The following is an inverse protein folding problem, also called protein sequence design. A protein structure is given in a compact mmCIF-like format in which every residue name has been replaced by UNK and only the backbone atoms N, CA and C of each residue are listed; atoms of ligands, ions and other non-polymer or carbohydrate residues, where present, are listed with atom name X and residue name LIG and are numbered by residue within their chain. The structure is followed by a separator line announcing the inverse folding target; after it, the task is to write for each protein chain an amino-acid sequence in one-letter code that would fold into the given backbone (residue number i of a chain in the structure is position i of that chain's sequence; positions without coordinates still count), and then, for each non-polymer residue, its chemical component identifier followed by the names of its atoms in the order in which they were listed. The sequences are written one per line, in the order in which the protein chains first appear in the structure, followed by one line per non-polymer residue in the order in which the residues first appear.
data_IF_065839348559
#
_entry.id   IF_065839348559
#
_cell.length_a   1.000
_cell.length_b   1.000
_cell.length_c   1.000
_cell.angle_alpha   90.00
_cell.angle_beta   90.00
_cell.angle_gamma   90.00
#
_symmetry.space_group_name_H-M   'P 1'
#
loop_
_entity.id
_entity.type
_entity.pdbx_description
1 polymer ?
#
# COMPACT_ATOMS: atom_id res chain seq x y z
N UNK A 1 -16.03 8.96 -37.07
CA UNK A 1 -16.78 9.69 -37.51
C UNK A 1 -16.22 10.46 -36.35
N UNK A 2 -16.07 11.90 -36.65
CA UNK A 2 -15.50 12.69 -35.96
C UNK A 2 -17.00 13.74 -35.31
N UNK A 3 -16.80 13.99 -33.96
CA UNK A 3 -17.03 14.95 -33.14
C UNK A 3 -16.80 15.86 -32.38
N UNK A 4 -16.36 16.91 -32.13
CA UNK A 4 -15.77 17.90 -31.18
C UNK A 4 -16.90 18.65 -30.73
N UNK A 5 -17.20 18.87 -29.22
CA UNK A 5 -18.02 19.43 -28.65
C UNK A 5 -17.32 20.10 -27.13
N UNK A 6 -17.31 21.67 -27.07
CA UNK A 6 -16.79 22.12 -26.19
C UNK A 6 -17.86 22.70 -25.01
N UNK A 7 -17.63 22.72 -23.86
CA UNK A 7 -18.42 23.27 -22.87
C UNK A 7 -18.98 22.39 -21.61
N UNK A 8 -18.77 22.47 -20.72
CA UNK A 8 -18.92 21.60 -19.83
C UNK A 8 -20.44 20.89 -19.14
N UNK A 9 -20.04 19.99 -18.80
CA UNK A 9 -21.14 19.66 -17.29
C UNK A 9 -20.71 17.85 -16.83
N UNK A 10 -20.49 17.99 -15.69
CA UNK A 10 -20.65 16.91 -14.80
C UNK A 10 -21.16 15.78 -15.35
N UNK A 11 -20.46 14.87 -15.56
CA UNK A 11 -21.47 13.45 -15.57
C UNK A 11 -21.03 12.41 -14.47
N UNK A 12 -21.83 12.89 -13.39
CA UNK A 12 -22.17 11.82 -12.39
C UNK A 12 -22.40 10.66 -12.80
N UNK A 13 -21.39 9.19 -12.69
CA UNK A 13 -22.33 8.06 -13.63
C UNK A 13 -22.76 7.46 -11.75
N UNK A 14 -23.83 7.90 -11.77
CA UNK A 14 -24.81 6.89 -10.66
C UNK A 14 -25.34 5.72 -11.45
N UNK A 15 -25.03 4.34 -11.59
CA UNK A 15 -25.75 3.29 -11.81
C UNK A 15 -26.22 2.50 -10.36
N UNK A 16 -27.58 2.66 -10.24
CA UNK A 16 -28.52 2.05 -9.30
C UNK A 16 -28.85 0.38 -10.11
N UNK A 17 -29.24 -0.19 -9.62
CA UNK A 17 -29.99 -0.86 -9.89
C UNK A 17 -30.07 -2.32 -8.70
N UNK A 18 -31.43 -1.99 -7.87
CA UNK A 18 -32.02 -3.18 -7.85
C UNK A 18 -33.37 -2.75 -6.78
N UNK A 19 -34.39 -3.41 -7.14
CA UNK A 19 -35.68 -3.61 -7.05
C UNK A 19 -36.41 -3.96 -5.52
N UNK A 20 -37.16 -3.62 -4.69
CA UNK A 20 -37.83 -4.62 -4.01
C UNK A 20 -37.58 -4.96 -2.78
N UNK A 21 -38.17 -4.36 -1.76
CA UNK A 21 -38.98 -4.70 -0.42
C UNK A 21 -39.64 -5.93 -0.66
N UNK A 22 -39.34 -6.76 -0.21
CA UNK A 22 -40.37 -8.16 0.17
C UNK A 22 -39.56 -9.14 1.23
N UNK A 23 -40.76 -8.79 2.48
CA UNK A 23 -40.51 -10.27 3.82
C UNK A 23 -40.13 -10.80 3.67
N UNK A 24 -39.18 -11.54 4.17
CA UNK A 24 -38.98 -12.86 4.49
C UNK A 24 -37.84 -12.93 5.79
N UNK A 25 -38.75 -13.59 6.86
CA UNK A 25 -38.74 -13.40 8.24
C UNK A 25 -37.46 -14.50 8.47
N UNK A 26 -36.32 -13.57 9.43
CA UNK A 26 -35.30 -14.18 10.28
C UNK A 26 -35.60 -15.51 10.50
N UNK A 27 -36.14 -16.93 10.44
CA UNK A 27 -35.82 -18.03 11.13
C UNK A 27 -34.37 -18.05 11.46
N UNK A 28 -34.20 -17.56 12.95
CA UNK A 28 -32.99 -18.15 13.60
C UNK A 28 -32.88 -19.69 13.07
N UNK A 29 -32.10 -20.21 12.28
CA UNK A 29 -31.52 -21.24 12.01
C UNK A 29 -30.34 -21.49 12.79
N UNK A 30 -29.88 -21.62 13.86
CA UNK A 30 -28.88 -22.30 14.83
C UNK A 30 -28.13 -23.38 13.92
N UNK A 31 -27.83 -22.80 13.01
CA UNK A 31 -26.63 -24.32 12.78
C UNK A 31 -25.44 -24.17 13.18
N UNK A 32 -24.48 -24.77 13.94
CA UNK A 32 -22.95 -24.72 13.89
C UNK A 32 -22.24 -24.63 12.82
N UNK A 33 -22.10 -23.28 12.35
CA UNK A 33 -21.30 -23.18 10.74
C UNK A 33 -19.72 -23.27 11.21
N UNK A 34 -19.39 -24.37 10.07
CA UNK A 34 -17.88 -24.39 10.13
C UNK A 34 -17.36 -23.47 9.81
N UNK A 35 -16.16 -23.09 10.07
CA UNK A 35 -15.85 -21.67 10.00
C UNK A 35 -15.53 -21.79 8.47
N UNK A 36 -15.20 -20.28 7.92
CA UNK A 36 -15.04 -20.04 6.48
C UNK A 36 -13.76 -20.77 5.88
N UNK A 37 -12.47 -21.02 6.49
CA UNK A 37 -11.55 -21.83 6.70
C UNK A 37 -11.84 -22.78 6.26
N UNK A 38 -12.73 -23.76 7.29
CA UNK A 38 -12.56 -25.15 7.37
C UNK A 38 -13.87 -25.62 6.11
N UNK A 39 -14.39 -24.71 5.48
CA UNK A 39 -14.99 -25.02 4.52
C UNK A 39 -14.59 -25.12 3.51
N UNK A 40 -13.70 -23.98 2.89
CA UNK A 40 -12.34 -23.66 2.08
C UNK A 40 -11.67 -25.12 2.11
N UNK A 41 -10.83 -25.34 3.25
CA UNK A 41 -10.05 -26.91 3.14
C UNK A 41 -10.95 -28.09 2.64
N UNK A 42 -11.78 -27.95 3.39
CA UNK A 42 -12.83 -29.24 2.86
C UNK A 42 -13.51 -29.19 1.26
N UNK A 43 -13.46 -28.23 0.64
CA UNK A 43 -13.65 -28.08 -0.67
C UNK A 43 -12.61 -27.80 -1.68
N UNK A 44 -11.55 -27.65 -1.38
CA UNK A 44 -9.97 -28.18 -2.07
C UNK A 44 -9.75 -29.23 -1.77
N UNK A 45 -10.27 -30.07 -0.67
CA UNK A 45 -9.56 -31.56 -0.96
C UNK A 45 -10.70 -32.10 -1.85
N UNK A 46 -11.70 -32.22 -1.90
CA UNK A 46 -12.39 -32.94 -3.10
C UNK A 46 -12.29 -31.88 -4.45
N UNK A 47 -11.37 -31.54 -4.91
CA UNK A 47 -10.66 -30.39 -6.36
C UNK A 47 -9.63 -30.75 -6.46
N UNK A 48 -8.72 -31.26 -5.48
CA UNK A 48 -7.18 -30.97 -5.82
C UNK A 48 -6.59 -32.05 -5.11
N UNK A 49 -5.71 -32.52 -5.70
CA UNK A 49 -5.04 -34.00 -5.27
C UNK A 49 -4.00 -33.52 -3.91
N UNK A 50 -4.22 -34.31 -2.77
CA UNK A 50 -3.99 -34.21 -1.37
C UNK A 50 -2.56 -33.84 -1.37
N UNK A 51 -1.69 -34.16 -2.36
CA UNK A 51 -0.71 -34.20 -2.46
C UNK A 51 -0.29 -32.78 -2.64
N UNK A 52 -0.49 -31.58 -2.99
CA UNK A 52 -0.85 -30.22 -3.47
C UNK A 52 -1.34 -29.80 -2.69
N UNK A 53 -1.88 -29.53 -2.06
CA UNK A 53 -3.09 -28.92 -0.67
C UNK A 53 -2.29 -29.02 0.88
N UNK A 54 -1.40 -28.32 1.14
CA UNK A 54 -1.04 -28.46 2.71
C UNK A 54 -1.38 -27.54 3.57
N UNK A 55 -2.20 -28.33 4.26
CA UNK A 55 -2.46 -27.62 5.42
C UNK A 55 -1.83 -27.16 6.72
N UNK A 56 -1.81 -26.42 8.06
CA UNK A 56 -1.01 -25.97 8.69
C UNK A 56 -0.61 -27.54 9.48
N UNK A 57 -1.21 -28.56 9.68
CA UNK A 57 -1.31 -29.74 10.36
C UNK A 57 -0.82 -31.07 9.71
N UNK A 58 -0.11 -30.17 7.83
CA UNK A 58 0.56 -31.30 7.31
C UNK A 58 1.81 -31.52 7.42
N UNK A 59 2.57 -32.40 7.33
CA UNK A 59 3.88 -32.68 7.79
C UNK A 59 5.01 -31.74 7.02
N UNK A 60 4.90 -31.63 5.38
CA UNK A 60 5.32 -30.77 4.42
C UNK A 60 4.84 -29.63 4.46
N UNK A 61 3.79 -28.81 5.72
CA UNK A 61 3.51 -27.70 4.67
C UNK A 61 4.26 -26.13 5.26
N UNK A 62 5.42 -26.60 6.39
CA UNK A 62 6.71 -25.67 6.42
C UNK A 62 7.58 -25.53 5.67
N UNK A 63 8.08 -27.24 5.44
CA UNK A 63 8.83 -27.10 3.71
C UNK A 63 8.34 -26.32 2.97
N UNK A 64 7.18 -26.17 1.87
CA UNK A 64 6.07 -26.07 0.87
C UNK A 64 6.50 -24.51 1.59
N UNK A 65 5.84 -23.99 2.64
CA UNK A 65 6.04 -23.06 2.53
C UNK A 65 7.14 -22.18 2.99
N UNK A 66 8.55 -22.73 3.32
CA UNK A 66 9.74 -22.09 3.60
C UNK A 66 9.94 -22.17 1.58
N UNK A 67 9.99 -23.34 1.00
CA UNK A 67 10.23 -23.04 -0.51
C UNK A 67 9.62 -22.06 -1.61
N UNK A 68 8.25 -22.00 -1.35
CA UNK A 68 7.36 -21.22 -2.24
C UNK A 68 7.24 -19.88 -1.97
N UNK A 69 7.38 -19.63 -0.58
CA UNK A 69 6.65 -18.39 -0.26
C UNK A 69 7.73 -17.00 -0.75
N UNK A 70 7.75 -16.18 -1.21
CA UNK A 70 7.88 -14.59 -2.05
C UNK A 70 8.03 -13.94 -0.63
N UNK A 71 7.70 -14.02 0.06
CA UNK A 71 7.32 -13.19 1.48
C UNK A 71 8.03 -13.77 2.95
N UNK A 72 8.87 -13.83 2.71
CA UNK A 72 9.40 -14.31 4.30
C UNK A 72 8.82 -14.46 5.53
N UNK A 73 7.93 -13.14 5.82
CA UNK A 73 7.07 -13.14 6.92
C UNK A 73 6.50 -13.75 7.23
N UNK A 74 5.31 -14.71 6.27
CA UNK A 74 4.70 -15.57 6.84
C UNK A 74 5.18 -17.16 7.11
N UNK A 75 6.46 -17.07 7.13
CA UNK A 75 7.26 -18.18 8.01
C UNK A 75 7.53 -17.92 9.40
N UNK A 76 7.61 -16.55 10.05
CA UNK A 76 7.87 -16.30 10.76
C UNK A 76 6.58 -16.41 12.36
N UNK A 77 7.14 -16.49 13.33
CA UNK A 77 5.57 -16.66 14.09
C UNK A 77 4.87 -15.11 14.16
N UNK A 78 5.73 -13.74 14.35
CA UNK A 78 5.43 -12.69 14.07
C UNK A 78 3.95 -12.38 13.32
N UNK A 79 3.55 -13.01 12.35
CA UNK A 79 2.77 -13.05 11.76
C UNK A 79 1.60 -14.71 11.29
N UNK A 80 0.38 -14.22 10.95
CA UNK A 80 -0.39 -15.55 10.99
C UNK A 80 -0.13 -16.05 9.70
N UNK A 81 0.27 -17.07 9.91
CA UNK A 81 0.36 -17.74 8.49
C UNK A 81 -0.49 -18.24 7.92
N UNK A 82 -0.35 -19.00 6.64
CA UNK A 82 -1.58 -18.93 5.74
C UNK A 82 -2.34 -20.13 6.07
N UNK A 83 -3.53 -20.96 5.71
CA UNK A 83 -4.13 -21.63 6.12
C UNK A 83 -3.83 -22.40 5.55
N UNK A 84 -3.77 -22.47 4.26
CA UNK A 84 -3.15 -23.52 3.47
C UNK A 84 -2.25 -22.96 2.62
N UNK A 85 -1.45 -23.95 1.69
CA UNK A 85 -1.04 -23.35 0.70
C UNK A 85 -1.24 -24.50 -0.36
N UNK A 86 -1.27 -24.18 -2.02
CA UNK A 86 -2.06 -24.69 -2.49
C UNK A 86 -0.44 -25.10 -4.05
N UNK A 87 0.18 -25.73 -3.97
CA UNK A 87 0.93 -26.02 -4.87
C UNK A 87 0.58 -26.49 -5.90
N UNK A 88 -0.17 -25.16 -6.91
CA UNK A 88 -0.83 -25.40 -8.28
C UNK A 88 0.31 -25.80 -8.96
N UNK A 89 0.38 -27.20 -9.40
CA UNK A 89 0.71 -27.89 -10.95
C UNK A 89 0.14 -27.26 -11.94
N UNK A 90 -1.12 -27.03 -12.06
CA UNK A 90 -2.41 -27.18 -13.57
C UNK A 90 -2.93 -25.84 -13.17
N UNK A 91 -3.26 -25.00 -14.15
CA UNK A 91 -4.41 -23.86 -14.21
C UNK A 91 -5.42 -24.72 -13.32
N UNK A 92 -5.76 -25.57 -13.94
CA UNK A 92 -7.48 -26.16 -12.91
C UNK A 92 -7.34 -25.95 -11.36
N UNK A 93 -5.75 -26.22 -10.78
CA UNK A 93 -6.15 -26.20 -9.31
C UNK A 93 -6.01 -24.63 -8.63
N UNK A 94 -5.22 -23.75 -9.48
CA UNK A 94 -5.85 -22.24 -9.26
C UNK A 94 -7.20 -21.84 -9.16
N UNK A 95 -7.89 -22.06 -10.41
CA UNK A 95 -9.37 -22.12 -10.82
C UNK A 95 -10.21 -22.74 -9.30
N UNK A 96 -9.99 -24.13 -8.90
CA UNK A 96 -10.49 -24.86 -7.75
C UNK A 96 -10.06 -23.89 -6.58
N UNK A 97 -9.35 -23.63 -6.55
CA UNK A 97 -8.85 -23.16 -5.14
C UNK A 97 -9.69 -21.25 -5.03
N UNK A 98 -9.64 -20.56 -6.28
CA UNK A 98 -10.80 -19.79 -6.44
C UNK A 98 -12.06 -20.00 -5.59
N UNK A 99 -12.62 -20.76 -6.94
CA UNK A 99 -13.72 -21.44 -6.63
C UNK A 99 -14.01 -21.49 -5.11
N UNK A 100 -13.23 -22.73 -4.50
CA UNK A 100 -13.44 -22.87 -3.33
C UNK A 100 -13.68 -21.43 -2.51
N UNK A 101 -12.57 -20.63 -2.80
CA UNK A 101 -12.52 -19.17 -1.81
C UNK A 101 -13.48 -19.21 -2.07
N UNK A 102 -14.24 -18.13 -3.04
CA UNK A 102 -15.79 -18.06 -2.89
C UNK A 102 -17.26 -18.58 -2.78
N UNK A 103 -17.24 -20.24 -2.66
CA UNK A 103 -17.90 -20.53 -2.05
C UNK A 103 -18.10 -20.70 -0.16
N UNK A 104 -16.89 -20.41 0.13
CA UNK A 104 -16.83 -20.29 1.36
C UNK A 104 -16.62 -18.93 2.25
N UNK A 105 -16.85 -17.95 1.27
CA UNK A 105 -16.81 -15.92 1.45
C UNK A 105 -15.53 -15.76 1.83
N UNK A 106 -14.35 -16.18 1.01
CA UNK A 106 -12.89 -15.54 1.14
C UNK A 106 -13.14 -15.30 -0.42
N UNK A 107 -13.50 -14.05 -0.37
CA UNK A 107 -14.38 -13.67 -1.63
C UNK A 107 -13.21 -13.00 -2.85
N UNK A 108 -12.53 -14.20 -3.62
CA UNK A 108 -11.86 -14.03 -4.83
C UNK A 108 -12.30 -15.51 -5.84
N UNK A 109 -12.85 -15.00 -6.94
CA UNK A 109 -13.48 -15.85 -7.89
C UNK A 109 -12.51 -16.03 -9.16
N UNK A 110 -12.57 -16.98 -10.11
CA UNK A 110 -11.90 -17.25 -11.39
C UNK A 110 -12.14 -16.30 -11.97
N UNK A 111 -13.27 -15.98 -11.72
CA UNK A 111 -13.71 -14.48 -12.96
C UNK A 111 -12.76 -12.78 -12.87
N UNK A 112 -12.28 -13.19 -11.21
CA UNK A 112 -11.77 -11.71 -10.81
C UNK A 112 -10.10 -11.90 -11.03
N UNK A 113 -9.36 -13.29 -11.56
CA UNK A 113 -8.07 -13.05 -11.69
C UNK A 113 -7.77 -12.97 -13.41
N UNK A 114 -7.09 -12.24 -13.57
CA UNK A 114 -6.82 -12.16 -15.12
C UNK A 114 -4.84 -13.04 -15.31
N UNK A 115 -4.57 -14.18 -16.23
CA UNK A 115 -4.00 -14.49 -16.75
C UNK A 115 -3.04 -13.32 -17.56
N UNK A 116 -1.91 -12.35 -17.11
CA UNK A 116 -1.59 -11.73 -18.22
C UNK A 116 0.10 -12.05 -18.01
N UNK A 117 0.51 -11.32 -19.47
CA UNK A 117 2.01 -11.49 -19.06
C UNK A 117 2.26 -10.15 -18.16
N UNK A 118 3.80 -10.34 -17.86
CA UNK A 118 4.28 -9.43 -16.84
C UNK A 118 4.09 -7.50 -17.52
N UNK A 119 4.17 -7.63 -18.96
CA UNK A 119 4.04 -6.26 -19.71
C UNK A 119 2.66 -5.77 -19.61
N UNK A 120 1.56 -6.87 -19.92
CA UNK A 120 0.24 -6.50 -19.37
C UNK A 120 -0.34 -6.49 -18.30
N UNK A 121 0.33 -7.37 -17.48
CA UNK A 121 0.31 -6.96 -16.02
C UNK A 121 0.41 -5.32 -15.67
N UNK A 122 1.58 -5.16 -16.08
CA UNK A 122 1.50 -3.15 -15.81
C UNK A 122 1.32 -2.23 -16.44
N UNK A 123 0.82 -2.96 -17.99
CA UNK A 123 -0.33 -1.98 -18.43
C UNK A 123 -2.26 -2.18 -17.47
N UNK A 124 -2.35 -3.14 -17.33
CA UNK A 124 -3.54 -3.32 -16.34
C UNK A 124 -3.51 -2.30 -15.37
N UNK A 125 -2.45 -2.15 -14.19
CA UNK A 125 -2.13 -1.23 -13.37
C UNK A 125 -2.29 0.08 -13.48
N UNK A 126 -1.35 0.13 -14.50
CA UNK A 126 -1.24 1.67 -15.19
C UNK A 126 -2.49 2.73 -15.64
N UNK A 127 -3.20 1.72 -16.67
CA UNK A 127 -3.82 2.27 -17.23
C UNK A 127 -5.27 1.69 -17.20
N UNK A 128 -5.72 0.76 -16.10
CA UNK A 128 -6.88 0.48 -15.35
C UNK A 128 -8.02 -0.47 -15.97
N UNK A 129 -7.55 -0.69 -17.09
CA UNK A 129 -7.89 -2.16 -18.16
C UNK A 129 -7.64 -3.32 -18.67
N UNK A 130 -7.71 -4.55 -18.46
CA UNK A 130 -7.46 -5.25 -18.57
C UNK A 130 -6.79 -5.90 -20.11
N UNK A 131 -7.45 -5.15 -21.04
CA UNK A 131 -7.22 -5.14 -22.63
C UNK A 131 -6.58 -3.84 -22.91
N UNK A 132 -6.26 -3.03 -21.98
CA UNK A 132 -5.07 -2.13 -22.07
C UNK A 132 -4.37 -1.90 -23.16
N UNK A 133 -3.87 -1.39 -24.20
CA UNK A 133 -2.55 -1.61 -25.45
C UNK A 133 -1.56 -1.19 -24.87
N UNK A 134 -0.25 -1.86 -24.29
CA UNK A 134 0.77 -1.70 -23.67
C UNK A 134 1.54 -0.06 -24.16
N UNK A 135 1.40 0.14 -25.24
CA UNK A 135 1.85 0.92 -25.84
C UNK A 135 1.22 2.79 -25.53
N UNK A 136 -0.30 2.23 -24.39
CA UNK A 136 -0.38 3.41 -24.10
C UNK A 136 0.61 4.32 -22.72
N UNK A 137 1.21 3.18 -22.49
CA UNK A 137 2.00 3.62 -21.40
C UNK A 137 3.29 4.42 -21.73
N UNK A 138 3.70 4.27 -23.16
CA UNK A 138 4.59 5.66 -23.60
C UNK A 138 4.12 7.20 -23.73
N UNK A 139 2.52 7.25 -23.20
CA UNK A 139 2.03 8.56 -23.33
C UNK A 139 3.10 9.26 -22.47
N UNK A 140 3.47 10.79 -22.84
CA UNK A 140 4.22 11.59 -21.86
C UNK A 140 3.16 12.47 -21.23
N UNK A 141 1.54 12.24 -21.85
CA UNK A 141 1.24 13.86 -21.44
C UNK A 141 1.12 13.77 -19.95
N UNK A 142 0.72 14.62 -19.64
CA UNK A 142 0.47 15.15 -17.99
C UNK A 142 -0.71 15.98 -17.93
N UNK A 143 -1.71 15.67 -16.81
CA UNK A 143 -2.90 15.98 -16.61
C UNK A 143 -2.51 17.37 -15.39
N UNK A 144 -2.70 18.26 -15.92
CA UNK A 144 -2.08 20.06 -15.49
C UNK A 144 -2.99 20.07 -14.77
N UNK A 145 -4.74 20.17 -14.48
CA UNK A 145 -6.17 20.00 -14.05
C UNK A 145 -6.26 19.78 -12.43
N UNK A 146 -5.38 18.58 -12.03
CA UNK A 146 -5.51 17.80 -10.97
C UNK A 146 -4.10 18.21 -10.08
N UNK A 147 -4.63 18.75 -8.74
CA UNK A 147 -3.64 18.91 -7.57
C UNK A 147 -3.30 17.49 -6.57
N UNK A 148 -2.83 17.38 -6.24
CA UNK A 148 -2.47 16.31 -5.00
C UNK A 148 -1.61 16.72 -4.09
N UNK A 149 -2.40 15.82 -2.53
CA UNK A 149 -1.22 16.25 -1.50
C UNK A 149 -1.01 14.66 -1.01
N UNK A 150 0.12 14.49 -0.51
CA UNK A 150 0.65 12.74 0.02
C UNK A 150 1.23 12.92 1.11
N UNK A 151 0.89 11.97 1.49
CA UNK A 151 1.62 11.91 3.21
C UNK A 151 2.23 9.99 3.05
N UNK A 152 2.96 9.70 4.04
CA UNK A 152 3.21 8.37 4.11
C UNK A 152 3.68 7.56 5.43
N UNK A 153 3.30 6.46 5.97
CA UNK A 153 3.76 5.90 7.09
C UNK A 153 4.26 4.44 6.70
N UNK A 154 4.80 3.86 7.97
CA UNK A 154 5.13 2.46 7.79
C UNK A 154 4.46 1.52 9.05
N UNK A 155 4.11 0.57 8.93
CA UNK A 155 3.49 -0.36 10.18
C UNK A 155 4.66 -1.24 10.33
N UNK A 156 4.62 -1.50 11.49
CA UNK A 156 5.25 -2.16 11.81
C UNK A 156 4.71 -3.54 13.20
N UNK A 157 3.34 -3.14 13.57
CA UNK A 157 2.38 -3.82 13.74
C UNK A 157 0.77 -4.19 13.40
N UNK A 158 0.23 -5.25 13.47
CA UNK A 158 -0.76 -5.27 13.02
C UNK A 158 -2.05 -4.50 13.62
N UNK A 159 -2.83 -3.56 12.83
CA UNK A 159 -3.81 -2.81 13.48
C UNK A 159 -5.25 -4.15 14.14
N UNK A 160 -5.60 -3.82 14.82
CA UNK A 160 -6.96 -4.80 15.11
C UNK A 160 -8.31 -3.76 14.34
N UNK A 161 -9.43 -4.95 14.13
CA UNK A 161 -10.07 -4.48 13.11
C UNK A 161 -11.50 -3.77 13.62
N UNK A 162 -11.38 -3.54 14.86
CA UNK A 162 -11.86 -2.35 15.75
C UNK A 162 -11.43 -0.99 15.02
N UNK A 163 -10.24 -0.92 15.20
CA UNK A 163 -9.24 0.45 14.96
C UNK A 163 -9.53 0.60 13.27
N UNK A 164 -9.28 -0.48 12.18
CA UNK A 164 -9.87 -0.52 10.84
C UNK A 164 -11.55 -0.25 11.14
N UNK A 165 -12.19 -0.49 11.50
CA UNK A 165 -13.56 -0.14 11.25
C UNK A 165 -13.23 1.44 11.51
N UNK A 166 -12.98 1.87 12.82
CA UNK A 166 -13.22 3.11 13.19
C UNK A 166 -12.86 3.89 12.11
N UNK A 167 -11.53 3.85 11.79
CA UNK A 167 -10.35 4.58 10.77
C UNK A 167 -11.69 4.79 9.58
N UNK A 168 -11.99 3.77 8.78
CA UNK A 168 -12.76 3.49 7.79
C UNK A 168 -14.15 4.56 7.68
N UNK A 169 -14.84 4.12 8.97
CA UNK A 169 -16.07 4.75 9.39
C UNK A 169 -15.85 6.52 9.33
N UNK A 170 -14.89 6.96 10.52
CA UNK A 170 -14.49 7.95 10.54
C UNK A 170 -13.96 8.91 8.95
N UNK A 171 -12.82 8.21 8.41
CA UNK A 171 -12.38 8.84 7.86
C UNK A 171 -12.86 8.67 5.90
N UNK A 172 -12.75 7.03 5.62
CA UNK A 172 -13.09 7.09 4.18
C UNK A 172 -14.53 6.46 3.91
N UNK A 173 -15.28 6.59 4.53
CA UNK A 173 -16.75 6.53 4.35
C UNK A 173 -17.06 8.05 3.71
N UNK A 174 -16.32 9.35 4.42
CA UNK A 174 -16.65 10.20 3.66
C UNK A 174 -16.85 10.55 2.39
N UNK A 175 -17.71 12.02 0.96
CA UNK A 175 -17.82 11.92 0.35
C UNK A 175 -17.05 12.92 -0.54
N UNK A 176 -15.56 12.93 -0.22
CA UNK A 176 -14.47 13.34 -0.81
C UNK A 176 -13.75 12.76 0.20
N UNK A 177 -13.74 11.37 0.37
CA UNK A 177 -12.21 10.83 0.86
C UNK A 177 -11.33 10.68 -0.36
N UNK A 178 -9.80 10.60 0.37
CA UNK A 178 -8.72 10.49 -0.78
C UNK A 178 -8.21 9.26 -0.69
N UNK A 179 -8.06 8.72 -0.77
CA UNK A 179 -7.08 7.23 -1.47
C UNK A 179 -6.05 6.82 0.04
N UNK A 180 -5.91 5.57 0.36
CA UNK A 180 -5.36 4.81 1.69
C UNK A 180 -4.62 3.67 0.92
N UNK A 181 -3.65 3.75 0.33
CA UNK A 181 -3.15 2.63 -0.35
C UNK A 181 -1.85 2.19 0.87
N UNK A 182 -2.31 1.18 0.31
CA UNK A 182 -1.47 -0.33 1.54
C UNK A 182 -0.48 -0.67 0.48
N UNK A 183 1.09 -0.70 0.37
CA UNK A 183 1.76 -2.14 -0.47
C UNK A 183 2.27 -2.82 0.44
N UNK A 184 2.47 -3.83 0.19
CA UNK A 184 2.82 -4.87 1.38
C UNK A 184 4.37 -4.90 1.13
N UNK A 185 5.12 -5.15 2.73
CA UNK A 185 6.39 -5.31 2.51
C UNK A 185 6.96 -6.50 2.95
N UNK A 186 8.44 -6.55 3.16
CA UNK A 186 8.73 -8.26 3.41
C UNK A 186 9.33 -8.49 2.42
N UNK A 187 9.10 -9.76 2.28
CA UNK A 187 9.94 -10.38 1.08
C UNK A 187 11.24 -10.52 1.18
N UNK A 188 12.33 -10.78 0.03
CA UNK A 188 14.06 -10.03 -0.11
C UNK A 188 14.31 -8.43 0.42
N UNK A 189 12.93 -7.74 0.36
CA UNK A 189 13.34 -6.29 0.95
C UNK A 189 13.32 -6.52 2.20
N UNK A 190 12.55 -7.44 3.12
CA UNK A 190 12.21 -7.33 4.61
C UNK A 190 13.50 -8.61 5.61
N UNK A 191 13.78 -9.36 4.52
CA UNK A 191 14.73 -10.47 4.91
C UNK A 191 16.05 -10.43 4.68
N UNK A 192 16.08 -10.04 3.88
CA UNK A 192 17.46 -10.21 3.53
C UNK A 192 18.75 -8.89 3.22
N UNK A 193 17.74 -7.77 2.78
CA UNK A 193 19.01 -6.55 2.29
C UNK A 193 19.00 -5.68 3.85
N UNK A 194 20.04 -5.38 4.35
CA UNK A 194 20.00 -5.05 5.73
C UNK A 194 20.00 -3.40 5.53
N UNK A 195 19.07 -2.85 6.68
CA UNK A 195 18.46 -1.71 6.79
C UNK A 195 19.16 -0.21 6.13
N UNK A 196 21.41 -0.48 6.46
CA UNK A 196 21.86 0.14 5.94
C UNK A 196 22.69 -0.43 4.33
N UNK A 197 22.06 -0.95 3.78
CA UNK A 197 22.54 -1.37 2.48
C UNK A 197 22.01 -0.27 1.68
N UNK A 198 21.10 0.86 1.62
CA UNK A 198 21.41 1.51 0.56
C UNK A 198 20.86 3.12 1.37
N UNK A 199 20.73 4.22 1.13
CA UNK A 199 19.93 5.27 1.82
C UNK A 199 18.34 5.07 2.32
N UNK A 200 17.70 3.94 1.64
CA UNK A 200 16.39 3.40 2.14
C UNK A 200 16.51 2.56 3.46
N UNK A 201 15.97 3.11 4.27
CA UNK A 201 16.28 2.03 5.84
C UNK A 201 15.05 0.98 6.04
N UNK A 202 13.56 1.24 5.06
CA UNK A 202 12.09 0.98 5.81
C UNK A 202 12.43 -0.56 4.72
N UNK A 203 13.27 -1.32 5.89
CA UNK A 203 13.56 -2.52 5.45
C UNK A 203 12.79 -4.27 6.53
N UNK A 204 13.47 -4.32 7.83
CA UNK A 204 12.65 -5.79 8.60
C UNK A 204 11.65 -5.30 9.47
N UNK A 205 10.97 -5.74 9.68
CA UNK A 205 9.65 -5.87 10.42
C UNK A 205 8.59 -4.94 9.96
N UNK A 206 9.44 -4.29 9.00
CA UNK A 206 7.84 -3.64 7.98
C UNK A 206 6.73 -4.52 7.38
N UNK A 207 5.73 -4.37 7.70
CA UNK A 207 4.52 -4.85 7.42
C UNK A 207 4.27 -4.34 6.08
N UNK A 208 3.58 -3.01 5.43
CA UNK A 208 3.46 -2.63 4.43
C UNK A 208 4.28 -0.71 5.19
N UNK A 209 4.17 -0.10 3.54
CA UNK A 209 4.17 0.65 3.53
C UNK A 209 2.20 1.52 3.48
N UNK A 210 2.27 2.42 3.83
CA UNK A 210 0.94 3.48 3.52
C UNK A 210 1.26 4.56 2.81
N UNK A 211 0.62 5.02 1.58
CA UNK A 211 0.33 6.20 0.99
C UNK A 211 -1.07 6.29 1.00
N UNK A 212 -0.95 7.68 1.49
CA UNK A 212 -2.11 8.55 1.94
C UNK A 212 -2.30 9.96 1.07
N UNK A 213 -3.35 10.12 0.12
CA UNK A 213 -3.80 10.66 -1.11
C UNK A 213 -4.63 11.35 -1.23
N UNK A 214 -4.86 12.82 -1.44
CA UNK A 214 -5.94 13.61 -2.05
C UNK A 214 -5.73 14.07 -2.73
N UNK A 215 -6.93 14.59 -3.68
CA UNK A 215 -6.95 15.08 -4.77
C UNK A 215 -7.75 16.17 -4.72
N UNK A 216 -7.64 17.15 -5.56
CA UNK A 216 -8.73 18.33 -5.95
C UNK A 216 -8.49 19.00 -7.07
N UNK A 217 -9.39 19.50 -7.83
CA UNK A 217 -9.70 20.16 -9.19
C UNK A 217 -10.12 21.25 -9.08
N UNK A 218 -10.25 22.69 -9.91
CA UNK A 218 -9.73 23.98 -10.21
C UNK A 218 -8.71 24.94 -9.78
N UNK A 219 -8.76 25.27 -8.64
CA UNK A 219 -7.88 26.23 -7.97
C UNK A 219 -6.57 25.86 -7.72
N UNK A 220 -5.53 26.01 -7.22
CA UNK A 220 -4.11 25.55 -6.84
C UNK A 220 -4.72 25.58 -5.15
N UNK A 221 -4.91 26.85 -4.83
CA UNK A 221 -5.38 27.20 -3.54
C UNK A 221 -6.64 27.91 -3.20
N UNK A 222 -7.57 27.62 -2.28
CA UNK A 222 -8.68 27.76 -1.82
C UNK A 222 -8.95 26.59 -1.06
N UNK A 223 -10.29 26.86 -1.23
CA UNK A 223 -11.36 26.27 -0.07
C UNK A 223 -11.39 24.98 -0.52
N UNK A 224 -11.35 24.29 -1.82
CA UNK A 224 -11.29 22.78 -2.42
C UNK A 224 -9.86 22.24 -1.39
N UNK A 225 -8.90 23.08 -1.51
CA UNK A 225 -7.42 22.70 -1.52
C UNK A 225 -7.41 22.74 0.21
N UNK A 226 -7.91 23.31 0.95
CA UNK A 226 -7.80 23.36 2.00
C UNK A 226 -8.69 22.77 2.69
N UNK A 227 -9.78 22.33 1.96
CA UNK A 227 -10.76 20.85 2.79
C UNK A 227 -9.97 19.46 2.51
N UNK A 228 -9.36 19.56 1.21
CA UNK A 228 -8.57 18.16 1.02
C UNK A 228 -6.99 18.09 2.00
N UNK A 229 -6.40 18.96 2.14
CA UNK A 229 -5.56 20.03 2.89
C UNK A 229 -6.18 18.84 5.04
N UNK A 230 -6.98 19.44 5.13
CA UNK A 230 -7.82 19.21 6.78
C UNK A 230 -7.98 17.64 6.67
N UNK A 231 -8.96 16.88 5.79
CA UNK A 231 -9.03 15.95 5.57
C UNK A 231 -7.89 15.07 5.78
N UNK A 232 -6.87 15.11 5.05
CA UNK A 232 -5.46 14.51 4.88
C UNK A 232 -5.05 14.32 6.30
N UNK A 233 -4.87 15.60 6.80
CA UNK A 233 -4.10 16.31 7.98
C UNK A 233 -4.97 15.31 9.73
N UNK A 234 -6.24 14.91 9.51
CA UNK A 234 -7.29 14.28 10.28
C UNK A 234 -6.72 13.27 10.42
N UNK A 235 -6.84 12.46 8.80
CA UNK A 235 -6.58 10.57 8.65
C UNK A 235 -5.18 10.43 9.32
N UNK A 236 -4.34 11.29 8.63
CA UNK A 236 -2.96 11.10 9.36
C UNK A 236 -2.41 11.39 11.29
N UNK A 237 -3.57 11.84 11.16
CA UNK A 237 -3.43 12.30 12.87
C UNK A 237 -4.09 10.62 13.49
N UNK A 238 -5.08 10.61 12.72
CA UNK A 238 -5.24 9.36 13.76
C UNK A 238 -5.11 7.91 13.67
N UNK A 239 -4.03 7.85 12.18
CA UNK A 239 -2.82 6.59 12.29
C UNK A 239 -1.85 6.99 13.09
N UNK A 240 -1.57 7.86 13.73
CA UNK A 240 -0.45 8.18 14.81
C UNK A 240 0.23 6.92 15.79
N UNK A 241 -0.82 6.41 16.41
CA UNK A 241 -0.62 5.19 17.27
C UNK A 241 -0.80 3.96 16.64
N UNK A 242 -1.44 3.95 15.70
CA UNK A 242 -0.71 2.73 14.98
C UNK A 242 0.37 2.37 13.82
N UNK A 243 0.74 3.50 13.60
CA UNK A 243 1.74 3.07 13.11
C UNK A 243 3.24 3.32 13.39
N UNK A 244 4.45 3.05 12.52
CA UNK A 244 5.58 3.58 12.93
C UNK A 244 5.81 4.75 14.36
N UNK A 245 6.81 4.88 15.01
CA UNK A 245 7.02 5.59 15.80
C UNK A 245 8.40 5.96 16.68
N UNK A 246 9.16 7.08 16.46
CA UNK A 246 10.20 7.24 17.40
C UNK A 246 11.65 6.90 15.98
N UNK A 247 12.00 7.25 15.12
CA UNK A 247 10.61 8.22 14.56
C UNK A 247 9.68 7.67 14.08
N UNK A 248 8.49 8.14 13.78
CA UNK A 248 7.58 8.22 12.77
C UNK A 248 7.73 8.33 11.08
N UNK A 249 8.14 7.00 10.74
CA UNK A 249 8.73 6.67 9.19
C UNK A 249 8.26 7.27 8.15
N UNK A 250 8.45 7.87 7.14
CA UNK A 250 7.96 8.19 6.07
C UNK A 250 8.96 7.71 4.82
N UNK A 251 8.39 8.36 3.51
CA UNK A 251 8.99 7.66 2.42
C UNK A 251 9.48 9.04 1.44
N UNK A 252 10.99 8.81 1.24
CA UNK A 252 10.89 10.31 0.43
C UNK A 252 10.43 10.40 -0.98
N UNK A 253 10.25 9.66 -1.36
CA UNK A 253 9.77 9.78 -3.05
C UNK A 253 7.83 10.13 -2.67
N UNK A 254 7.87 10.18 -1.58
CA UNK A 254 6.40 11.45 -1.30
C UNK A 254 6.68 12.42 -0.25
N UNK A 255 7.41 13.16 -0.87
CA UNK A 255 7.63 14.28 0.10
C UNK A 255 6.78 15.10 1.03
N UNK A 256 7.22 15.14 1.75
CA UNK A 256 5.88 15.91 3.01
C UNK A 256 7.00 16.87 3.59
N UNK A 257 6.27 18.69 3.11
CA UNK A 257 7.24 19.48 3.56
C UNK A 257 6.60 19.62 5.17
N UNK A 258 5.19 18.71 5.70
CA UNK A 258 4.80 18.85 6.79
C UNK A 258 5.52 18.47 7.89
N UNK A 259 6.30 17.80 7.15
CA UNK A 259 7.53 16.85 8.46
C UNK A 259 8.77 17.57 8.87
N UNK A 260 8.45 18.76 8.26
CA UNK A 260 10.03 19.49 8.74
C UNK A 260 10.77 20.59 7.30
N UNK A 261 11.23 21.17 7.56
CA UNK A 261 11.74 22.02 6.26
C UNK A 261 13.02 21.98 7.01
N UNK A 262 14.23 23.01 5.85
CA UNK A 262 15.56 23.19 6.47
C UNK A 262 15.46 24.71 6.42
N UNK A 263 16.61 25.01 7.89
CA UNK A 263 16.95 26.08 7.86
C UNK A 263 18.64 26.69 7.62
N UNK A 264 18.66 27.30 6.86
CA UNK A 264 19.93 27.56 5.93
C UNK A 264 20.34 28.90 7.17
N UNK A 265 21.80 28.55 8.03
CA UNK A 265 22.81 29.26 8.66
C UNK A 265 23.96 29.71 8.21
N UNK A 266 24.44 30.75 8.05
CA UNK A 266 25.68 31.18 6.86
C UNK A 266 25.68 30.59 5.90
N UNK A 267 24.68 30.64 4.96
CA UNK A 267 24.60 30.29 3.76
C UNK A 267 24.34 28.84 3.42
N UNK A 268 24.24 27.72 4.24
CA UNK A 268 24.43 25.91 4.38
C UNK A 268 23.24 25.61 4.56
N UNK A 269 23.10 24.97 4.94
CA UNK A 269 22.12 24.14 5.38
C UNK A 269 21.99 23.50 6.74
N UNK A 270 21.68 23.83 8.08
CA UNK A 270 22.07 23.22 9.14
C UNK A 270 21.48 21.99 9.63
N UNK A 271 22.63 20.79 9.32
CA UNK A 271 22.48 19.61 10.05
C UNK A 271 21.17 18.96 10.99
N UNK A 272 21.52 20.16 12.12
CA UNK A 272 20.51 19.77 13.67
C UNK A 272 19.01 19.94 12.94
N UNK A 273 18.44 20.83 12.15
CA UNK A 273 17.34 21.64 11.74
C UNK A 273 16.64 20.44 10.80
N UNK A 274 17.78 19.65 10.07
CA UNK A 274 16.79 18.81 9.40
C UNK A 274 17.16 17.32 9.49
N UNK A 275 17.43 16.85 10.90
CA UNK A 275 17.12 15.84 11.43
C UNK A 275 15.71 15.16 11.74
N UNK A 276 15.00 16.38 11.91
CA UNK A 276 13.83 16.68 12.37
C UNK A 276 12.66 15.64 10.80
N UNK A 277 13.23 15.56 9.74
CA UNK A 277 12.27 14.95 8.74
C UNK A 277 13.93 14.12 8.08
N UNK A 278 14.85 14.57 8.25
CA UNK A 278 16.09 13.72 7.41
C UNK A 278 15.91 12.11 8.43
N UNK A 279 15.68 11.96 9.70
CA UNK A 279 15.85 10.89 10.46
C UNK A 279 14.45 10.00 10.41
N UNK A 280 13.20 10.47 9.69
CA UNK A 280 12.16 10.14 9.54
C UNK A 280 11.97 9.40 8.02
N UNK A 281 12.40 10.32 7.25
CA UNK A 281 13.33 9.27 5.69
C UNK A 281 14.32 8.55 5.90
N UNK A 282 14.96 8.42 5.90
CA UNK A 282 16.65 7.73 6.78
C UNK A 282 16.79 6.93 7.58
N UNK A 283 16.28 7.37 8.68
CA UNK A 283 16.65 6.57 9.73
C UNK A 283 17.80 6.89 10.42
N UNK A 284 18.93 5.82 10.58
CA UNK A 284 20.00 5.72 11.05
C UNK A 284 20.94 6.23 10.04
N UNK A 285 20.56 6.13 8.69
CA UNK A 285 21.46 6.27 7.33
C UNK A 285 21.53 7.59 7.39
N UNK A 286 20.92 8.68 8.02
CA UNK A 286 20.68 10.36 7.68
C UNK A 286 21.87 10.60 7.74
N UNK A 287 22.66 10.36 9.08
CA UNK A 287 24.24 10.73 9.09
C UNK A 287 24.95 10.60 8.14
N UNK A 288 25.04 9.84 7.63
CA UNK A 288 26.10 9.15 6.22
C UNK A 288 25.93 9.54 5.41
N UNK A 289 24.75 9.74 4.82
CA UNK A 289 24.16 11.14 3.50
C UNK A 289 24.80 11.91 4.11
N UNK A 290 24.45 12.78 5.07
CA UNK A 290 25.22 14.43 5.48
C UNK A 290 26.97 14.43 5.31
N UNK A 291 27.36 13.37 5.75
CA UNK A 291 28.94 12.89 5.91
C UNK A 291 29.22 13.00 4.14
N UNK A 292 28.40 11.72 3.41
CA UNK A 292 28.81 12.45 1.99
C UNK A 292 28.69 13.41 1.73
N UNK A 293 27.34 13.90 1.78
CA UNK A 293 27.16 15.05 1.40
C UNK A 293 28.27 16.26 1.47
N UNK A 294 29.09 16.37 2.63
CA UNK A 294 30.23 17.43 3.19
C UNK A 294 30.96 17.70 2.42
N UNK A 295 31.32 15.91 2.11
CA UNK A 295 32.48 15.88 0.99
C UNK A 295 32.69 16.02 -0.49
N UNK A 296 31.11 15.73 -0.79
CA UNK A 296 30.94 16.02 -2.19
C UNK A 296 30.62 17.42 -2.59
N UNK A 297 29.68 17.71 -1.53
CA UNK A 297 29.19 19.27 -1.93
C UNK A 297 29.19 20.21 -0.43
N UNK A 298 30.33 20.59 0.14
CA UNK A 298 30.71 21.43 0.91
C UNK A 298 30.13 22.77 1.43
N UNK A 299 29.96 23.34 0.05
CA UNK A 299 29.11 24.67 -0.31
C UNK A 299 27.91 24.71 -0.23
N UNK A 300 27.09 23.09 0.21
CA UNK A 300 25.62 23.10 -0.46
C UNK A 300 25.24 23.74 -1.76
N UNK A 301 25.38 23.31 -2.68
CA UNK A 301 25.38 24.01 -4.11
C UNK A 301 23.46 23.21 -4.56
N UNK A 302 23.75 22.13 -4.01
CA UNK A 302 22.65 21.12 -4.53
C UNK A 302 21.25 20.93 -3.69
N UNK A 303 20.92 22.34 -3.44
CA UNK A 303 19.60 22.04 -2.19
C UNK A 303 18.18 22.23 -2.81
N UNK A 304 17.38 22.42 -1.94
CA UNK A 304 16.16 22.39 -1.61
C UNK A 304 15.46 22.53 -0.17
N UNK A 305 14.32 23.02 -0.34
CA UNK A 305 13.30 22.82 1.40
C UNK A 305 14.02 21.53 2.21
N UNK A 306 14.25 20.35 1.69
CA UNK A 306 14.62 19.16 2.05
C UNK A 306 15.62 18.56 1.88
N UNK A 307 16.27 19.09 1.04
CA UNK A 307 17.59 18.51 0.73
C UNK A 307 18.65 17.72 2.53
N UNK A 308 19.11 16.93 1.42
CA UNK A 308 20.28 16.53 2.98
C UNK A 308 21.58 17.20 3.01
N UNK A 309 21.66 18.49 4.34
CA UNK A 309 22.47 18.99 4.62
C UNK A 309 24.18 18.61 4.80
N UNK A 310 25.39 19.11 4.31
CA UNK A 310 26.64 18.77 4.16
C UNK A 310 27.10 18.55 5.83
N UNK A 311 27.31 17.71 6.76
CA UNK A 311 28.10 17.40 7.43
C UNK A 311 29.48 17.16 8.02
N UNK A 312 30.12 18.82 7.83
CA UNK A 312 31.51 19.29 8.51
C UNK A 312 32.27 18.23 8.75
N UNK A 313 33.18 17.31 8.87
CA UNK A 313 33.92 16.84 10.17
C UNK A 313 34.91 18.12 10.28
N UNK A 314 35.10 18.04 11.66
CA UNK A 314 36.67 18.90 11.90
C UNK A 314 37.45 18.46 11.19
N UNK A 315 38.48 19.15 10.70
CA UNK A 315 39.98 18.86 10.25
C UNK A 315 40.74 18.57 10.90
#
# INVERSE_FOLDING_TARGET
MAATMRGGNVALAIIFLCFTCSNNVFLLRSSSASSPIDDFLRCLSGKIPAEQVFTQSSSGFMAELTSSVQNPRFVTNATVRPACIVAASDASHVQAAVRCGRRSGLGMTASDCHDLTWLRAMAFISLGAADAAPEGMLRRTNNLGTYVKSKSDYVRRPMGAAAWSALFSDHLASNNAGVLILEPHGGVVGAVIPDMATPYPHRAGVLYNIQYGVFWWGDAEGESSAAARRWLDALYAAMEAAVSGKPREAFVNYRDLDIGENAVVGGVTEYESARRWGERYFMGNFRRLAAVKGRVDPGDYFRNEQSIPPLLQPY
#
